data_IF_296920638122
#
_entry.id   IF_296920638122
#
_cell.length_a   1.000
_cell.length_b   1.000
_cell.length_c   1.000
_cell.angle_alpha   90.00
_cell.angle_beta   90.00
_cell.angle_gamma   90.00
#
_symmetry.space_group_name_H-M   'P 1'
#
loop_
_entity.id
_entity.type
_entity.pdbx_description
1 polymer ?
#
# COMPACT_ATOMS: atom_id res chain seq x y z
N UNK A 1 18.50 11.27 6.97
CA UNK A 1 18.75 10.13 7.59
C UNK A 1 17.04 9.60 8.44
N UNK A 2 16.71 8.87 9.49
CA UNK A 2 15.95 8.92 9.89
C UNK A 2 15.97 8.52 11.69
N UNK A 3 15.95 8.69 12.63
CA UNK A 3 16.09 8.36 13.79
C UNK A 3 14.93 7.75 14.26
N UNK A 4 14.54 6.48 14.85
CA UNK A 4 13.20 5.67 15.26
C UNK A 4 13.56 5.36 16.64
N UNK A 5 12.25 5.78 17.44
CA UNK A 5 12.04 5.61 18.61
C UNK A 5 10.75 4.87 18.83
N UNK A 6 11.21 3.65 20.02
CA UNK A 6 9.63 3.50 20.64
C UNK A 6 8.94 4.28 22.03
N UNK A 7 7.81 4.63 21.85
CA UNK A 7 7.18 4.96 22.65
C UNK A 7 5.93 4.39 23.48
N UNK A 8 6.25 4.14 24.95
CA UNK A 8 5.77 3.40 25.97
C UNK A 8 4.23 4.22 25.93
N UNK A 9 3.11 3.74 26.91
CA UNK A 9 2.16 4.19 27.62
C UNK A 9 2.02 5.00 27.87
N UNK A 10 3.23 5.62 28.43
CA UNK A 10 3.56 7.02 29.72
C UNK A 10 4.27 7.74 28.99
N UNK A 11 4.57 8.00 27.43
CA UNK A 11 4.69 8.79 26.43
C UNK A 11 6.69 8.85 27.05
N UNK A 12 7.18 8.05 27.76
CA UNK A 12 8.72 7.89 27.54
C UNK A 12 9.07 7.23 25.75
N UNK A 13 10.42 7.88 25.74
CA UNK A 13 10.99 7.98 24.27
C UNK A 13 12.26 7.11 24.39
N UNK A 14 12.36 5.72 23.78
CA UNK A 14 13.48 5.08 23.71
C UNK A 14 13.82 4.56 22.65
N UNK A 15 15.11 5.70 22.20
CA UNK A 15 15.91 5.27 20.92
C UNK A 15 16.27 3.66 20.16
N UNK A 16 16.06 3.28 19.33
CA UNK A 16 16.09 2.38 18.36
C UNK A 16 17.72 2.31 17.95
N UNK A 17 17.62 3.06 17.00
CA UNK A 17 18.28 3.20 15.28
C UNK A 17 18.29 4.06 15.06
N UNK A 18 19.62 4.45 13.51
CA UNK A 18 19.66 5.63 12.75
C UNK A 18 19.86 4.64 11.54
N UNK A 19 18.54 4.98 11.05
CA UNK A 19 18.69 4.61 9.36
C UNK A 19 19.43 5.79 8.47
N UNK A 20 20.88 5.72 7.78
CA UNK A 20 21.75 6.77 7.04
C UNK A 20 21.10 6.94 5.66
N UNK A 21 20.24 6.64 5.31
CA UNK A 21 19.45 6.37 4.22
C UNK A 21 18.09 7.13 3.59
N UNK A 22 17.34 7.36 3.02
CA UNK A 22 16.10 7.42 2.53
C UNK A 22 15.41 6.37 3.22
N UNK A 23 14.18 6.38 3.66
CA UNK A 23 13.27 5.31 3.98
C UNK A 23 12.18 4.89 2.61
N UNK A 24 12.03 4.10 2.79
CA UNK A 24 10.66 3.40 1.80
C UNK A 24 9.54 4.56 2.14
N UNK A 25 9.03 4.92 3.30
CA UNK A 25 7.80 5.46 3.78
C UNK A 25 8.69 7.03 3.71
N UNK A 26 9.05 8.09 3.37
CA UNK A 26 9.70 9.22 3.50
C UNK A 26 8.21 9.53 2.37
N UNK A 27 7.98 9.25 1.75
CA UNK A 27 6.09 9.83 1.12
C UNK A 27 5.48 10.28 1.89
N UNK A 28 4.99 9.69 3.05
CA UNK A 28 3.95 10.51 3.70
C UNK A 28 4.40 11.58 4.46
N UNK A 29 6.15 12.06 4.83
CA UNK A 29 6.57 13.23 5.29
C UNK A 29 6.09 14.09 4.21
N UNK A 30 7.17 13.80 2.75
CA UNK A 30 6.80 14.96 1.79
C UNK A 30 5.71 15.24 1.54
N UNK A 31 4.52 14.11 1.56
CA UNK A 31 2.90 14.38 1.63
C UNK A 31 2.42 15.78 2.18
N UNK A 32 2.70 15.07 4.12
CA UNK A 32 2.40 16.79 5.03
C UNK A 32 3.22 17.42 4.91
N UNK A 33 4.14 17.44 4.63
CA UNK A 33 5.35 18.53 4.29
C UNK A 33 5.01 19.37 2.86
N UNK A 34 5.05 18.81 2.28
CA UNK A 34 5.20 19.99 0.80
C UNK A 34 6.64 19.64 0.61
N UNK A 35 7.30 19.60 1.24
CA UNK A 35 8.80 19.10 1.13
C UNK A 35 9.64 17.90 0.11
N UNK A 36 10.14 18.04 -0.78
CA UNK A 36 11.02 16.94 -1.92
C UNK A 36 12.10 16.85 -1.15
N UNK A 37 11.50 15.50 -0.29
CA UNK A 37 13.04 15.11 0.53
C UNK A 37 14.22 14.61 -0.49
N UNK A 38 13.68 13.73 -1.92
CA UNK A 38 14.82 13.28 -2.68
C UNK A 38 15.77 14.10 -3.14
N UNK A 39 14.87 15.36 -3.43
CA UNK A 39 15.19 16.76 -4.22
C UNK A 39 16.65 17.14 -3.43
N UNK A 40 15.96 17.62 -2.33
CA UNK A 40 17.08 17.98 -1.53
C UNK A 40 18.11 17.02 -1.35
N UNK A 41 18.30 16.13 -1.20
CA UNK A 41 19.55 14.58 -1.29
C UNK A 41 20.29 15.36 -2.14
N UNK A 42 19.38 15.06 -3.54
CA UNK A 42 20.10 15.72 -4.55
C UNK A 42 21.37 16.99 -4.43
N UNK A 43 20.27 18.02 -4.05
CA UNK A 43 21.12 19.76 -4.03
C UNK A 43 22.02 19.42 -3.17
N UNK A 44 21.84 18.85 -1.81
CA UNK A 44 23.15 18.85 -0.61
C UNK A 44 24.34 18.01 -1.37
N UNK A 45 23.73 17.00 -2.10
CA UNK A 45 25.06 16.12 -2.77
C UNK A 45 25.84 16.69 -3.93
N UNK A 46 25.42 18.53 -4.62
CA UNK A 46 26.15 19.27 -4.96
C UNK A 46 26.55 20.01 -4.37
N UNK A 47 26.84 20.30 -3.11
CA UNK A 47 26.73 21.25 -1.74
C UNK A 47 26.17 22.33 -2.27
N UNK A 48 24.78 22.74 -2.48
CA UNK A 48 24.16 23.92 -2.46
C UNK A 48 23.33 23.74 -1.24
N UNK A 49 22.87 24.54 0.00
CA UNK A 49 23.20 25.02 1.02
C UNK A 49 21.50 24.50 1.57
N UNK A 50 21.04 23.98 2.43
CA UNK A 50 19.68 23.69 2.51
C UNK A 50 19.00 24.87 3.22
N UNK A 51 17.99 25.12 1.74
CA UNK A 51 17.08 26.36 1.88
C UNK A 51 16.26 26.49 2.80
N UNK A 52 15.40 25.29 3.72
CA UNK A 52 14.58 24.84 4.37
C UNK A 52 15.06 25.26 5.74
N UNK A 53 14.33 25.84 6.24
CA UNK A 53 14.13 26.17 7.91
C UNK A 53 13.38 25.43 8.94
N UNK A 54 13.68 25.03 9.75
CA UNK A 54 12.80 24.43 10.46
C UNK A 54 11.36 24.91 11.03
N UNK A 55 11.41 26.51 11.17
CA UNK A 55 9.84 26.89 10.91
C UNK A 55 9.14 26.81 9.56
N UNK A 56 9.56 26.45 8.57
CA UNK A 56 9.02 26.12 7.38
C UNK A 56 8.44 25.06 7.24
N UNK A 57 8.84 23.84 8.22
CA UNK A 57 8.91 22.61 8.11
C UNK A 57 6.90 22.10 8.78
N UNK A 58 6.01 22.68 8.61
CA UNK A 58 4.83 22.68 9.33
C UNK A 58 3.65 21.65 8.40
N UNK A 59 3.74 20.42 9.54
CA UNK A 59 2.85 19.54 8.66
C UNK A 59 1.33 19.84 8.47
N UNK A 60 0.28 19.57 7.17
CA UNK A 60 -0.58 19.83 6.92
C UNK A 60 -1.33 18.30 6.71
N UNK A 61 -2.37 18.20 7.53
CA UNK A 61 -3.39 16.86 7.67
C UNK A 61 -2.56 15.72 7.81
N UNK A 62 -3.08 14.47 7.35
CA UNK A 62 -2.58 13.17 7.20
C UNK A 62 -2.26 12.57 6.32
N UNK A 63 -1.15 11.20 6.44
CA UNK A 63 -1.07 10.49 5.03
C UNK A 63 -0.82 9.20 5.17
N UNK A 64 -1.04 8.21 4.78
CA UNK A 64 -1.16 6.68 5.28
C UNK A 64 -0.20 6.10 3.83
N UNK A 65 1.01 5.69 4.02
CA UNK A 65 1.32 4.53 2.70
C UNK A 65 0.81 3.26 3.14
N UNK A 66 0.52 2.80 1.74
CA UNK A 66 0.61 1.36 1.88
C UNK A 66 1.47 1.06 0.48
N UNK A 67 1.75 -0.31 0.90
CA UNK A 67 2.94 -1.25 0.25
C UNK A 67 1.88 -2.18 -0.89
N UNK A 68 1.54 -1.91 -2.14
CA UNK A 68 0.60 -2.80 -2.69
C UNK A 68 2.04 -3.93 -3.02
N UNK A 69 1.81 -5.48 -2.62
CA UNK A 69 2.35 -6.56 -2.53
C UNK A 69 1.74 -7.42 -3.66
N UNK A 70 2.70 -8.13 -4.52
CA UNK A 70 1.90 -9.56 -4.91
C UNK A 70 2.60 -10.45 -3.92
N UNK A 71 1.70 -10.54 -2.86
CA UNK A 71 1.86 -11.25 -1.74
C UNK A 71 -0.06 -12.07 -1.61
N UNK A 72 0.02 -13.33 -0.90
CA UNK A 72 -1.31 -13.99 -0.15
C UNK A 72 -1.38 -13.63 0.97
N UNK A 73 -1.88 -12.75 1.58
CA UNK A 73 -1.83 -12.95 3.23
C UNK A 73 -2.83 -13.75 3.51
N UNK A 74 -3.42 -14.72 2.70
CA UNK A 74 -3.86 -16.31 3.65
C UNK A 74 -3.43 -17.13 3.58
N UNK A 75 -2.22 -16.70 2.87
CA UNK A 75 -1.41 -17.94 2.67
C UNK A 75 0.38 -17.48 3.31
N UNK A 76 0.05 -17.38 4.45
CA UNK A 76 1.11 -15.98 5.30
C UNK A 76 1.97 -15.36 4.12
N UNK A 77 1.28 -14.76 3.36
CA UNK A 77 1.90 -13.71 2.79
C UNK A 77 3.00 -14.09 1.92
N UNK A 78 2.37 -15.42 1.08
CA UNK A 78 3.79 -16.24 0.08
C UNK A 78 3.52 -15.32 -1.32
N UNK A 79 4.67 -14.90 -1.83
CA UNK A 79 5.11 -14.30 -2.90
C UNK A 79 4.42 -14.94 -4.32
N UNK A 80 3.86 -13.88 -5.01
CA UNK A 80 3.42 -14.33 -6.42
C UNK A 80 4.45 -14.32 -7.45
N UNK A 81 5.95 -14.21 -6.99
CA UNK A 81 6.59 -14.46 -8.54
C UNK A 81 6.31 -15.53 -9.21
N UNK A 82 6.93 -14.92 -10.60
CA UNK A 82 6.59 -15.42 -11.79
C UNK A 82 5.38 -15.57 -12.13
N UNK A 83 4.12 -14.86 -11.96
CA UNK A 83 3.14 -14.51 -12.50
C UNK A 83 3.36 -13.28 -13.34
N UNK A 84 2.39 -13.01 -14.35
CA UNK A 84 1.98 -11.42 -15.09
C UNK A 84 0.84 -11.20 -14.33
N UNK A 85 1.04 -9.63 -14.71
CA UNK A 85 0.16 -8.86 -14.03
C UNK A 85 -0.77 -8.78 -15.67
N UNK A 86 -1.64 -9.04 -15.84
CA UNK A 86 -2.60 -9.48 -16.81
C UNK A 86 -3.55 -8.16 -16.95
N UNK A 87 -4.25 -7.09 -15.83
CA UNK A 87 -4.20 -6.07 -15.49
C UNK A 87 -4.17 -5.31 -14.41
N UNK A 88 -3.29 -4.03 -14.87
CA UNK A 88 -3.43 -2.64 -14.42
C UNK A 88 -4.09 -1.61 -14.29
N UNK A 89 -4.85 -1.13 -13.21
CA UNK A 89 -5.75 0.24 -12.97
C UNK A 89 -5.38 0.53 -11.91
N UNK A 90 -4.45 1.78 -11.79
CA UNK A 90 -4.68 2.41 -10.33
C UNK A 90 -5.51 3.32 -10.32
N UNK A 91 -5.73 3.69 -8.66
CA UNK A 91 -6.42 4.82 -8.46
C UNK A 91 -5.93 6.18 -8.76
N UNK A 92 -6.57 6.88 -8.57
CA UNK A 92 -6.36 8.61 -8.81
C UNK A 92 -7.42 9.28 -8.10
N UNK A 93 -6.46 10.95 -8.35
CA UNK A 93 -7.69 12.10 -7.86
C UNK A 93 -6.46 12.77 -6.68
N UNK A 94 -7.41 13.80 -5.87
CA UNK A 94 -6.62 14.45 -5.17
C UNK A 94 -6.18 14.09 -4.08
N UNK A 95 -4.85 13.86 -3.75
CA UNK A 95 -4.42 13.78 -2.42
C UNK A 95 -4.25 11.87 -2.44
N UNK A 96 -3.75 11.01 -3.52
CA UNK A 96 -3.36 9.81 -4.32
C UNK A 96 -1.77 10.66 -5.24
N UNK A 97 -0.89 9.71 -4.34
CA UNK A 97 0.37 9.32 -5.00
C UNK A 97 0.56 7.81 -5.38
N UNK A 98 1.26 7.84 -6.59
CA UNK A 98 1.74 6.40 -6.18
C UNK A 98 2.74 6.21 -7.20
N UNK A 99 3.97 5.25 -6.33
CA UNK A 99 5.26 5.35 -6.85
C UNK A 99 5.49 3.81 -7.06
N UNK A 100 5.44 3.20 -8.05
CA UNK A 100 5.28 1.80 -8.92
C UNK A 100 6.18 2.03 -9.87
N UNK A 101 6.50 0.55 -10.12
CA UNK A 101 7.10 0.06 -11.68
C UNK A 101 6.54 -0.57 -12.52
N UNK A 102 5.18 -1.14 -12.12
CA UNK A 102 4.15 -2.08 -12.43
C UNK A 102 3.14 -1.23 -13.45
N UNK A 103 3.18 -2.38 -14.42
CA UNK A 103 2.44 -1.89 -15.87
C UNK A 103 1.67 -3.44 -16.23
N UNK A 104 0.37 -3.10 -17.07
CA UNK A 104 0.08 -4.50 -17.56
C UNK A 104 1.08 -5.34 -18.68
N UNK A 105 0.90 -6.58 -18.59
CA UNK A 105 2.25 -7.49 -18.91
C UNK A 105 3.02 -7.24 -18.41
N UNK A 106 3.58 -6.94 -17.07
CA UNK A 106 4.63 -7.12 -16.37
C UNK A 106 4.52 -8.34 -15.39
N UNK A 107 5.67 -9.07 -15.51
CA UNK A 107 6.45 -10.24 -14.96
C UNK A 107 7.10 -10.20 -13.73
N UNK A 108 6.55 -10.55 -12.28
CA UNK A 108 6.80 -10.50 -11.27
C UNK A 108 8.19 -11.04 -11.20
N UNK A 109 9.36 -10.40 -10.68
CA UNK A 109 10.36 -11.31 -10.57
C UNK A 109 10.33 -12.22 -9.21
N UNK A 110 10.98 -13.48 -9.22
CA UNK A 110 10.94 -14.54 -8.29
C UNK A 110 11.90 -14.34 -7.10
N UNK A 111 12.59 -13.44 -7.25
CA UNK A 111 14.35 -12.93 -6.70
C UNK A 111 14.08 -11.96 -5.88
N UNK A 112 13.39 -11.01 -5.74
CA UNK A 112 13.39 -9.71 -5.34
C UNK A 112 11.93 -9.56 -4.54
N UNK A 113 11.99 -8.26 -4.09
CA UNK A 113 10.99 -7.80 -3.14
C UNK A 113 9.58 -7.77 -4.42
N UNK A 114 8.35 -8.11 -4.03
CA UNK A 114 7.20 -8.77 -4.57
C UNK A 114 6.47 -7.17 -4.81
N UNK A 115 6.92 -6.16 -4.05
CA UNK A 115 6.24 -4.44 -4.66
C UNK A 115 5.62 -4.37 -5.48
N UNK A 116 4.67 -4.50 -5.82
CA UNK A 116 3.96 -3.54 -7.02
C UNK A 116 3.96 -2.29 -7.18
N UNK A 117 3.29 -1.43 -6.16
CA UNK A 117 3.06 0.30 -6.13
C UNK A 117 2.87 0.08 -4.71
N UNK A 118 3.79 1.52 -4.33
CA UNK A 118 3.45 2.22 -3.51
C UNK A 118 2.12 3.15 -3.45
N UNK A 119 1.36 3.26 -2.55
CA UNK A 119 0.00 3.74 -2.77
C UNK A 119 -0.03 4.58 -1.41
N UNK A 120 0.12 6.36 -1.73
CA UNK A 120 -0.17 7.36 -0.39
C UNK A 120 -0.61 8.28 -0.54
N UNK A 121 -2.27 8.11 0.42
CA UNK A 121 -3.03 8.96 0.28
C UNK A 121 -2.85 9.89 1.49
N UNK A 122 -3.20 11.08 1.35
CA UNK A 122 -3.34 12.23 2.07
C UNK A 122 -4.87 12.93 2.48
N UNK A 123 -4.83 13.54 3.56
CA UNK A 123 -6.24 14.30 3.63
C UNK A 123 -5.66 15.42 4.54
N UNK A 124 -6.98 16.28 5.26
CA UNK A 124 -6.80 16.92 6.10
C UNK A 124 -6.85 17.01 7.32
N UNK A 125 -7.49 15.10 7.13
CA UNK A 125 -8.11 14.59 8.85
C UNK A 125 -7.83 13.14 8.73
N UNK A 126 -7.31 12.27 9.44
CA UNK A 126 -7.32 10.69 9.87
C UNK A 126 -8.42 10.72 9.52
N UNK A 127 -9.74 10.68 9.28
CA UNK A 127 -11.40 10.42 8.88
C UNK A 127 -10.95 10.54 7.62
N UNK A 128 -10.58 11.52 6.88
CA UNK A 128 -10.51 11.67 5.72
C UNK A 128 -9.41 10.94 4.69
N UNK A 129 -8.31 10.51 5.56
CA UNK A 129 -6.83 10.12 4.52
C UNK A 129 -7.41 8.76 4.65
N UNK A 130 -8.30 7.80 5.53
CA UNK A 130 -8.99 6.73 5.70
C UNK A 130 -9.63 6.50 5.05
N UNK A 131 -10.83 7.86 4.74
CA UNK A 131 -11.68 6.93 3.47
C UNK A 131 -10.92 7.13 2.36
N UNK A 132 -10.26 8.10 1.97
CA UNK A 132 -9.71 8.40 0.56
C UNK A 132 -9.07 7.12 0.54
N UNK A 133 -8.08 6.83 1.33
CA UNK A 133 -7.36 4.79 1.32
C UNK A 133 -8.51 4.07 0.77
N UNK A 134 -9.75 4.12 1.74
CA UNK A 134 -10.48 2.77 1.43
C UNK A 134 -11.16 3.03 -0.08
N UNK A 135 -11.46 4.39 -0.24
CA UNK A 135 -11.60 4.33 -1.97
C UNK A 135 -10.64 4.17 -2.68
N UNK A 136 -9.69 4.33 -2.70
CA UNK A 136 -8.64 3.96 -3.59
C UNK A 136 -8.38 2.42 -3.51
N UNK A 137 -8.55 1.96 -2.72
CA UNK A 137 -8.18 0.03 -2.68
C UNK A 137 -9.46 -0.35 -2.97
N UNK A 138 -10.92 0.42 -3.32
CA UNK A 138 -12.20 -0.24 -3.80
C UNK A 138 -11.86 -0.41 -5.28
N UNK A 139 -10.87 1.03 -6.06
CA UNK A 139 -10.86 1.17 -7.17
C UNK A 139 -9.38 0.55 -8.03
N UNK A 140 -8.67 0.20 -7.57
CA UNK A 140 -7.28 -0.84 -7.57
C UNK A 140 -7.94 -1.97 -8.16
N UNK A 141 -7.52 -2.29 -9.24
CA UNK A 141 -7.85 -3.23 -9.96
C UNK A 141 -6.21 -3.77 -10.71
N UNK A 142 -6.03 -4.92 -10.24
CA UNK A 142 -4.76 -5.27 -10.42
C UNK A 142 -5.10 -7.06 -10.75
N UNK A 143 -5.67 -7.77 -11.91
CA UNK A 143 -5.35 -9.02 -12.21
C UNK A 143 -3.81 -9.86 -12.63
N UNK A 144 -4.17 -11.50 -12.47
CA UNK A 144 -3.11 -12.07 -12.29
C UNK A 144 -2.49 -12.41 -11.07
N UNK A 145 -2.13 -11.96 -10.26
CA UNK A 145 -1.05 -12.20 -9.27
C UNK A 145 -2.07 -11.91 -7.99
N UNK A 146 -2.44 -12.61 -6.86
CA UNK A 146 -3.13 -12.23 -5.75
C UNK A 146 -2.45 -11.15 -4.96
N UNK A 147 -2.94 -10.04 -4.28
CA UNK A 147 -2.11 -8.99 -3.56
C UNK A 147 -2.55 -8.53 -2.22
N UNK A 148 -2.19 -7.86 -1.72
CA UNK A 148 -2.29 -7.25 -0.36
C UNK A 148 -3.50 -6.50 -0.36
N UNK A 149 -3.85 -6.20 -1.12
CA UNK A 149 -5.01 -4.96 -1.26
C UNK A 149 -6.49 -5.72 -0.44
N UNK A 150 -6.88 -7.07 -0.54
CA UNK A 150 -7.90 -7.19 0.33
C UNK A 150 -7.38 -7.19 2.06
N UNK A 151 -6.38 -7.30 2.30
CA UNK A 151 -6.26 -7.03 3.74
C UNK A 151 -6.04 -5.50 4.05
N UNK A 152 -5.59 -4.96 3.62
CA UNK A 152 -5.63 -3.43 3.31
C UNK A 152 -6.88 -3.26 3.57
N UNK A 153 -8.00 -3.84 2.77
CA UNK A 153 -9.24 -2.98 2.73
C UNK A 153 -9.87 -3.21 4.06
N UNK A 154 -9.52 -4.56 5.09
CA UNK A 154 -9.82 -5.15 6.20
C UNK A 154 -9.45 -3.92 7.07
N UNK A 155 -8.55 -3.84 6.86
CA UNK A 155 -7.85 -2.41 7.95
C UNK A 155 -8.37 -1.33 7.53
N UNK A 156 -8.38 -0.94 6.74
CA UNK A 156 -8.96 0.68 6.55
C UNK A 156 -10.75 0.62 7.39
N UNK A 157 -11.14 -1.13 6.96
CA UNK A 157 -12.36 -0.70 7.86
C UNK A 157 -12.59 -1.38 9.38
N UNK A 158 -11.37 -1.47 9.89
CA UNK A 158 -11.54 -2.01 10.82
C UNK A 158 -11.60 -0.44 11.85
N UNK A 159 -12.45 -0.75 13.16
CA UNK A 159 -12.69 0.56 14.03
C UNK A 159 -11.98 0.91 14.71
N UNK A 160 -10.52 0.27 15.30
CA UNK A 160 -9.21 0.86 16.16
C UNK A 160 -8.42 1.76 15.22
N UNK A 161 -8.38 0.96 14.07
CA UNK A 161 -7.70 1.60 12.73
C UNK A 161 -8.32 3.01 12.32
N UNK A 162 -9.72 3.33 12.10
CA UNK A 162 -10.85 4.34 11.82
C UNK A 162 -10.32 5.32 12.98
N UNK A 163 -10.42 4.52 14.35
CA UNK A 163 -10.41 5.66 15.26
C UNK A 163 -8.64 6.61 15.44
N UNK A 164 -8.07 5.54 14.71
CA UNK A 164 -6.63 5.60 15.10
C UNK A 164 -6.15 4.88 16.49
N UNK A 165 -6.44 4.19 16.74
CA UNK A 165 -6.89 3.45 18.65
C UNK A 165 -5.34 2.14 18.00
N UNK A 166 -4.06 2.16 17.77
CA UNK A 166 -3.38 1.31 16.95
C UNK A 166 -2.16 1.28 17.64
N UNK A 167 -1.09 0.01 18.15
CA UNK A 167 0.02 -0.03 18.64
C UNK A 167 0.94 -0.70 17.43
N UNK A 168 1.72 -1.28 17.57
CA UNK A 168 2.54 -2.08 17.35
C UNK A 168 2.08 -3.58 17.55
N UNK A 169 1.57 -3.78 18.18
CA UNK A 169 0.87 -5.33 18.44
C UNK A 169 -0.75 -5.46 18.09
N UNK A 170 -1.22 -4.78 17.05
CA UNK A 170 -2.44 -4.19 16.70
C UNK A 170 -2.47 -5.43 15.64
N UNK A 171 -1.87 -5.74 14.79
CA UNK A 171 -2.14 -7.10 14.32
C UNK A 171 -2.62 -8.49 14.79
N UNK A 172 -1.74 -8.53 15.71
CA UNK A 172 -1.83 -10.08 16.99
C UNK A 172 -3.27 -9.77 17.35
N UNK A 173 -3.81 -8.49 17.56
CA UNK A 173 -4.89 -8.34 18.44
C UNK A 173 -6.15 -8.51 17.23
N UNK A 174 -6.06 -8.25 16.32
CA UNK A 174 -6.95 -8.32 15.47
C UNK A 174 -6.69 -9.53 14.28
N UNK A 175 -6.80 -10.73 14.92
CA UNK A 175 -6.85 -11.94 13.97
C UNK A 175 -7.51 -12.06 12.42
N UNK A 176 -8.86 -11.47 12.65
CA UNK A 176 -10.34 -11.15 12.07
C UNK A 176 -9.67 -10.48 10.55
N UNK A 177 -8.77 -9.18 10.81
CA UNK A 177 -8.08 -8.63 9.41
C UNK A 177 -7.44 -9.92 8.15
N UNK A 178 -7.51 -11.24 8.77
CA UNK A 178 -7.20 -12.16 7.58
C UNK A 178 -7.68 -12.70 6.91
N UNK A 179 -8.80 -12.41 7.54
CA UNK A 179 -10.31 -13.28 7.04
C UNK A 179 -11.14 -12.26 5.99
N UNK A 180 -10.84 -12.56 4.46
CA UNK A 180 -11.75 -11.60 3.91
C UNK A 180 -12.27 -12.46 3.08
N UNK A 181 -13.39 -12.57 1.98
CA UNK A 181 -13.76 -12.79 0.72
C UNK A 181 -12.56 -12.59 -0.28
N UNK A 182 -12.57 -13.66 -1.29
CA UNK A 182 -12.02 -13.33 -2.32
C UNK A 182 -12.79 -12.83 -3.35
N UNK A 183 -12.68 -11.92 -3.63
CA UNK A 183 -13.58 -11.18 -4.32
C UNK A 183 -13.63 -12.13 -5.43
N UNK A 184 -14.10 -12.87 -6.11
CA UNK A 184 -14.57 -14.28 -6.73
C UNK A 184 -15.65 -12.76 -8.05
N UNK A 185 -15.10 -11.76 -8.54
CA UNK A 185 -16.29 -11.23 -9.15
C UNK A 185 -17.00 -12.00 -10.26
N UNK A 186 -18.12 -11.29 -10.84
CA UNK A 186 -19.14 -12.20 -11.54
C UNK A 186 -18.26 -12.57 -13.15
N UNK A 187 -18.03 -11.32 -13.02
CA UNK A 187 -16.83 -11.71 -14.15
C UNK A 187 -15.53 -12.88 -14.23
N UNK A 188 -15.18 -12.49 -13.00
CA UNK A 188 -13.65 -13.45 -12.49
C UNK A 188 -14.52 -15.22 -12.89
N UNK A 189 -15.53 -15.20 -12.45
CA UNK A 189 -16.47 -16.61 -12.05
C UNK A 189 -16.53 -17.37 -13.93
N UNK A 190 -17.25 -15.90 -14.66
CA UNK A 190 -17.70 -16.19 -15.81
C UNK A 190 -16.79 -16.79 -17.07
N UNK A 191 -15.68 -15.53 -16.81
CA UNK A 191 -14.52 -15.99 -17.47
C UNK A 191 -13.72 -16.92 -17.31
N UNK A 192 -13.77 -17.77 -15.77
CA UNK A 192 -13.56 -18.90 -15.78
C UNK A 192 -14.03 -20.32 -16.36
N UNK A 193 -15.38 -19.77 -16.14
CA UNK A 193 -16.55 -20.83 -16.58
C UNK A 193 -16.27 -20.59 -18.14
N UNK A 194 -15.96 -19.79 -19.31
CA UNK A 194 -15.95 -19.48 -20.79
C UNK A 194 -14.75 -20.20 -21.08
N UNK A 195 -13.79 -20.27 -19.93
CA UNK A 195 -12.13 -20.51 -20.24
C UNK A 195 -12.46 -21.80 -20.47
N UNK A 196 -13.16 -22.57 -19.26
CA UNK A 196 -13.20 -23.96 -18.88
C UNK A 196 -14.20 -24.67 -20.11
N UNK A 197 -15.04 -23.90 -21.05
CA UNK A 197 -16.05 -24.66 -21.82
C UNK A 197 -15.65 -24.25 -23.12
N UNK A 198 -14.44 -23.08 -23.33
CA UNK A 198 -13.81 -22.96 -24.55
C UNK A 198 -12.94 -24.10 -24.49
N UNK A 199 -12.24 -24.60 -23.29
CA UNK A 199 -11.11 -25.64 -23.48
C UNK A 199 -11.98 -27.02 -23.45
N UNK A 200 -13.00 -27.26 -22.89
CA UNK A 200 -13.15 -28.58 -22.94
C UNK A 200 -14.74 -28.61 -24.11
N UNK A 201 -14.50 -27.96 -24.85
CA UNK A 201 -15.15 -28.02 -26.12
C UNK A 201 -16.82 -28.24 -26.24
N UNK A 202 -17.39 -28.70 -24.10
CA UNK A 202 -18.42 -29.16 -23.85
C UNK A 202 -19.19 -27.98 -22.80
N UNK A 203 -20.26 -27.27 -23.67
CA UNK A 203 -21.07 -27.07 -22.04
C UNK A 203 -21.72 -27.98 -21.15
N UNK A 204 -21.75 -28.39 -19.95
CA UNK A 204 -22.32 -29.44 -18.63
C UNK A 204 -23.30 -28.73 -18.92
N UNK A 205 -23.83 -27.44 -18.97
CA UNK A 205 -25.05 -27.00 -18.68
C UNK A 205 -26.16 -26.19 -20.44
N UNK A 206 -25.60 -26.30 -21.18
CA UNK A 206 -26.09 -26.56 -22.25
C UNK A 206 -26.57 -27.94 -22.66
N UNK A 207 -28.25 -27.82 -22.50
CA UNK A 207 -29.10 -29.60 -22.92
C UNK A 207 -29.21 -29.18 -24.48
#
# INVERSE_FOLDING_TARGET
GTVEFLIDQDYNYYFMEINTRIQVEHTVTEMITGIDIVRNQIKLAFDEPLTIKQEDVRPRGHAIELRINAEDPKNNFMPEGGKQVLVYRSPGGFGVRLDGIVYQGYEIPEVYDSLLVKMTVHGFTWRETVNRCRRCLQNFVIAGPKTTIPFYMNIVEEPDFIAGNFDTSYLENHPQLFFYDEDKSDVSKLSKFIAEIHHRKHNPFSS
#
